data_IF_887610244737
#
_entry.id   IF_887610244737
#
_cell.length_a   1.000
_cell.length_b   1.000
_cell.length_c   1.000
_cell.angle_alpha   90.00
_cell.angle_beta   90.00
_cell.angle_gamma   90.00
#
_symmetry.space_group_name_H-M   'P 1'
#
loop_
_entity.id
_entity.type
_entity.pdbx_description
1 polymer ?
#
# COMPACT_ATOMS: atom_id res chain seq x y z
N UNK A 1 -25.65 20.35 -9.48
CA UNK A 1 -25.98 19.98 -8.29
C UNK A 1 -25.72 18.61 -7.51
N UNK A 2 -24.69 18.37 -8.37
CA UNK A 2 -24.38 16.20 -7.89
C UNK A 2 -22.85 17.10 -6.93
N UNK A 3 -22.30 17.82 -7.78
CA UNK A 3 -20.75 17.85 -7.11
C UNK A 3 -20.34 18.81 -5.68
N UNK A 4 -21.71 19.22 -5.32
CA UNK A 4 -21.18 19.89 -4.09
C UNK A 4 -22.14 18.50 -3.07
N UNK A 5 -22.55 17.81 -3.28
CA UNK A 5 -22.28 16.73 -2.47
C UNK A 5 -21.71 15.96 -2.30
N UNK A 6 -21.07 15.59 -3.24
CA UNK A 6 -19.90 14.54 -3.13
C UNK A 6 -18.38 14.92 -2.33
N UNK A 7 -18.79 16.60 -2.68
CA UNK A 7 -17.11 17.50 -2.11
C UNK A 7 -17.38 17.55 0.04
N UNK A 8 -18.75 17.83 0.06
CA UNK A 8 -19.06 17.85 1.52
C UNK A 8 -19.26 16.44 2.28
N UNK A 9 -19.27 15.32 1.37
CA UNK A 9 -19.22 13.71 1.73
C UNK A 9 -17.67 13.52 1.65
N UNK A 10 -16.87 14.20 0.95
CA UNK A 10 -15.44 13.66 0.81
C UNK A 10 -14.90 14.62 2.47
N UNK A 11 -14.82 15.90 2.42
CA UNK A 11 -14.45 16.87 3.57
C UNK A 11 -15.04 16.01 4.80
N UNK A 12 -16.44 15.15 4.97
CA UNK A 12 -16.30 14.93 6.13
C UNK A 12 -15.49 13.30 6.36
N UNK A 13 -15.19 12.52 5.64
CA UNK A 13 -14.44 11.84 5.30
C UNK A 13 -13.18 11.92 5.82
N UNK A 14 -12.57 12.77 5.14
CA UNK A 14 -11.15 13.15 5.59
C UNK A 14 -11.09 13.55 7.05
N UNK A 15 -12.18 14.18 7.48
CA UNK A 15 -12.00 14.44 9.21
C UNK A 15 -12.07 13.36 9.70
N UNK A 16 -12.87 12.25 9.35
CA UNK A 16 -12.89 10.96 10.07
C UNK A 16 -11.43 10.29 10.02
N UNK A 17 -11.05 10.58 8.53
CA UNK A 17 -9.82 9.60 8.84
C UNK A 17 -8.60 10.37 9.60
N UNK A 18 -9.07 11.82 9.48
CA UNK A 18 -7.45 12.41 10.36
C UNK A 18 -7.81 12.09 11.79
N UNK A 19 -9.39 11.85 12.32
CA UNK A 19 -9.44 11.51 13.72
C UNK A 19 -8.84 10.50 14.46
N UNK A 20 -8.79 9.09 13.23
CA UNK A 20 -8.27 8.12 13.00
C UNK A 20 -6.56 8.17 13.63
N UNK A 21 -5.95 8.33 12.39
CA UNK A 21 -4.97 8.68 12.40
C UNK A 21 -4.08 9.47 13.24
N UNK A 22 -4.93 10.49 14.73
CA UNK A 22 -4.03 11.26 15.57
C UNK A 22 -3.89 10.22 16.60
N UNK A 23 -5.06 9.05 16.83
CA UNK A 23 -4.65 8.19 17.49
C UNK A 23 -3.67 6.61 16.72
N UNK A 24 -3.66 6.44 15.79
CA UNK A 24 -2.92 5.00 14.70
C UNK A 24 -1.27 5.65 14.56
N UNK A 25 -1.46 6.72 14.70
CA UNK A 25 0.29 7.30 14.48
C UNK A 25 0.79 7.99 15.74
N UNK A 26 -0.23 8.49 16.51
CA UNK A 26 0.02 8.46 17.93
C UNK A 26 0.67 9.61 18.32
N UNK A 27 -0.44 10.52 17.48
CA UNK A 27 0.25 12.33 17.03
C UNK A 27 -0.05 12.84 18.60
N UNK A 28 0.98 13.92 18.67
CA UNK A 28 1.06 14.43 19.63
C UNK A 28 -0.50 15.46 20.15
N UNK A 29 -0.60 16.15 18.43
CA UNK A 29 -2.19 17.35 18.77
C UNK A 29 -2.80 16.82 17.68
N UNK A 30 -3.97 17.01 17.54
CA UNK A 30 -4.89 16.96 16.45
C UNK A 30 -4.44 18.03 15.18
N UNK A 31 -3.75 18.95 15.86
CA UNK A 31 -3.16 20.10 14.25
C UNK A 31 -1.36 19.40 13.60
N UNK A 32 -1.22 18.25 14.10
CA UNK A 32 -0.19 17.65 13.39
C UNK A 32 -1.31 16.85 12.22
N UNK A 33 -2.28 16.39 12.77
CA UNK A 33 -3.29 15.88 11.64
C UNK A 33 -3.58 16.69 10.19
N UNK A 34 -3.61 18.09 10.43
CA UNK A 34 -3.88 18.98 9.11
C UNK A 34 -2.98 18.90 8.31
N UNK A 35 -1.21 18.71 8.89
CA UNK A 35 -0.18 18.94 8.09
C UNK A 35 0.25 17.30 6.79
N UNK A 36 -1.41 16.40 7.20
CA UNK A 36 -1.12 14.80 6.54
C UNK A 36 -2.05 15.63 5.37
N UNK A 37 -1.78 15.59 3.81
CA UNK A 37 -2.28 15.22 2.94
C UNK A 37 -2.76 14.58 2.33
N UNK A 38 -4.27 14.86 1.95
CA UNK A 38 -5.12 13.87 1.42
C UNK A 38 -5.40 13.17 -0.33
N UNK A 39 -4.84 12.41 -0.68
CA UNK A 39 -4.98 12.34 -2.31
C UNK A 39 -6.06 11.12 -2.54
N UNK A 40 -6.88 11.24 -3.28
CA UNK A 40 -7.91 10.34 -3.96
C UNK A 40 -7.17 9.26 -5.19
N UNK A 41 -7.64 7.96 -4.55
CA UNK A 41 -6.40 7.09 -5.66
C UNK A 41 -6.66 7.44 -7.21
N UNK A 42 -7.91 7.96 -7.51
CA UNK A 42 -8.56 8.40 -8.74
C UNK A 42 -8.15 9.49 -9.37
N UNK A 43 -7.62 10.07 -8.46
CA UNK A 43 -7.21 11.56 -8.99
C UNK A 43 -5.05 11.59 -9.03
N UNK A 44 -4.72 10.54 -8.96
CA UNK A 44 -2.96 10.38 -8.75
C UNK A 44 -2.79 10.47 -9.93
N UNK A 45 -1.70 10.78 -10.38
CA UNK A 45 -0.29 11.41 -11.34
C UNK A 45 0.79 10.95 -11.61
N UNK A 46 1.57 11.28 -12.33
CA UNK A 46 2.59 9.86 -12.90
C UNK A 46 3.10 8.75 -12.51
N UNK A 47 3.95 7.88 -12.06
CA UNK A 47 3.94 6.60 -11.61
C UNK A 47 2.82 6.11 -10.77
N UNK A 48 2.62 6.92 -9.66
CA UNK A 48 1.23 6.62 -8.46
C UNK A 48 0.09 6.03 -9.49
N UNK A 49 0.24 7.03 -10.37
CA UNK A 49 -1.18 7.39 -11.75
C UNK A 49 -1.45 5.74 -12.13
N UNK A 50 -0.12 5.44 -13.22
CA UNK A 50 0.10 3.89 -13.60
C UNK A 50 -0.59 2.69 -12.76
N UNK A 51 0.46 2.94 -11.86
CA UNK A 51 0.06 1.64 -10.84
C UNK A 51 -1.86 1.72 -10.32
N UNK A 52 -2.16 3.34 -10.26
CA UNK A 52 -3.50 3.00 -9.94
C UNK A 52 -4.31 2.18 -10.91
N UNK A 53 -3.84 3.09 -12.09
CA UNK A 53 -4.56 2.09 -13.55
C UNK A 53 -4.55 0.95 -14.15
N UNK A 54 -3.16 0.36 -13.46
CA UNK A 54 -3.06 -1.11 -13.78
C UNK A 54 -4.21 -2.12 -12.99
N UNK A 55 -4.88 -1.82 -12.09
CA UNK A 55 -5.88 -2.13 -11.25
C UNK A 55 -7.26 -2.69 -12.13
N UNK A 56 -7.47 -1.18 -12.92
CA UNK A 56 -8.30 -1.34 -13.78
C UNK A 56 -9.76 -1.48 -13.14
N UNK A 57 -9.92 -0.67 -11.91
CA UNK A 57 -11.16 -1.55 -10.54
C UNK A 57 -11.96 -0.02 -10.20
N UNK A 58 -12.71 0.61 -10.68
CA UNK A 58 -13.35 1.45 -10.35
C UNK A 58 -14.27 2.12 -9.07
N UNK A 59 -13.69 0.55 -8.36
CA UNK A 59 -14.16 0.41 -6.72
C UNK A 59 -13.24 1.08 -6.13
N UNK A 60 -12.11 1.21 -6.59
CA UNK A 60 -10.49 2.07 -5.51
C UNK A 60 -10.75 3.58 -6.03
N UNK A 61 -11.88 4.04 -6.70
CA UNK A 61 -11.33 5.40 -6.84
C UNK A 61 -11.91 6.56 -5.77
N UNK A 62 -12.41 5.54 -4.59
CA UNK A 62 -12.50 6.21 -3.53
C UNK A 62 -11.30 6.03 -2.24
N UNK A 63 -10.67 5.15 -2.86
CA UNK A 63 -9.23 5.05 -1.57
C UNK A 63 -8.36 6.15 -1.47
N UNK A 64 -8.38 6.54 -0.53
CA UNK A 64 -7.06 7.84 -0.30
C UNK A 64 -6.06 7.18 0.24
N UNK A 65 -5.40 8.25 -0.47
CA UNK A 65 -3.58 8.17 0.37
C UNK A 65 -3.43 9.54 1.04
N UNK A 66 -3.26 8.95 2.39
CA UNK A 66 -2.29 10.15 3.00
C UNK A 66 -1.05 9.93 2.88
N UNK A 67 -0.40 11.26 2.35
CA UNK A 67 0.98 11.40 2.40
C UNK A 67 0.97 12.01 3.77
N UNK A 68 1.92 11.35 4.83
CA UNK A 68 2.21 11.69 6.01
C UNK A 68 3.64 12.26 6.84
N UNK A 69 3.89 13.72 6.67
CA UNK A 69 5.11 14.19 6.55
C UNK A 69 6.12 13.04 7.61
N UNK A 70 7.46 13.51 7.43
CA UNK A 70 8.08 12.48 7.95
C UNK A 70 8.38 12.35 9.52
N UNK A 71 8.40 13.40 9.79
CA UNK A 71 8.34 13.95 11.06
C UNK A 71 7.18 13.24 11.95
N UNK A 72 6.40 12.57 11.82
CA UNK A 72 5.62 12.25 11.86
C UNK A 72 5.33 10.69 11.46
N UNK A 73 5.86 9.87 10.74
CA UNK A 73 6.25 8.75 10.35
C UNK A 73 6.64 8.08 11.43
N UNK A 74 6.20 7.18 12.14
CA UNK A 74 6.79 6.58 12.98
C UNK A 74 7.07 5.03 13.11
N UNK A 75 6.23 4.20 11.65
CA UNK A 75 6.38 3.13 11.16
C UNK A 75 7.63 2.08 10.87
N UNK A 76 8.85 2.55 11.49
CA UNK A 76 10.31 1.99 10.94
C UNK A 76 10.13 2.06 9.62
N UNK A 77 11.18 1.30 9.09
CA UNK A 77 11.68 1.22 7.96
C UNK A 77 11.16 1.27 6.62
N UNK A 78 9.66 0.72 6.43
CA UNK A 78 8.91 1.08 5.65
C UNK A 78 8.25 2.44 4.97
N UNK A 79 7.58 2.55 4.14
CA UNK A 79 7.70 3.41 3.14
C UNK A 79 6.52 3.51 3.05
N UNK A 80 5.65 2.55 3.33
CA UNK A 80 3.63 2.57 3.49
C UNK A 80 3.27 1.67 4.46
N UNK A 81 1.63 1.67 4.07
CA UNK A 81 1.13 1.28 4.80
C UNK A 81 -0.26 1.20 4.61
N UNK A 82 -0.61 0.05 4.62
CA UNK A 82 -2.55 0.15 4.27
C UNK A 82 -3.57 0.19 5.43
N UNK A 83 -4.44 1.09 5.54
CA UNK A 83 -6.20 0.39 6.35
C UNK A 83 -6.85 0.19 5.38
N UNK A 84 -7.18 -1.06 5.14
CA UNK A 84 -7.85 -1.54 3.64
C UNK A 84 -9.47 -1.27 4.37
N UNK A 85 -9.70 -1.53 4.95
CA UNK A 85 -10.91 -1.57 5.89
C UNK A 85 -12.02 -0.10 6.05
N UNK A 86 -10.88 0.80 5.97
CA UNK A 86 -11.18 2.74 5.94
C UNK A 86 -10.95 2.80 3.95
N UNK A 87 -10.61 2.07 3.46
CA UNK A 87 -10.47 2.29 2.11
C UNK A 87 -8.83 3.60 2.06
N UNK A 88 -8.43 3.40 2.80
CA UNK A 88 -6.95 4.57 2.87
C UNK A 88 -5.59 4.26 2.99
N UNK A 89 -5.12 4.43 2.42
CA UNK A 89 -3.27 4.18 1.92
C UNK A 89 -2.88 5.24 3.04
N UNK A 90 -1.24 4.87 3.45
CA UNK A 90 -0.71 6.02 4.06
C UNK A 90 1.27 5.83 3.44
N UNK A 91 1.80 7.20 3.02
CA UNK A 91 2.90 7.15 2.65
C UNK A 91 3.72 7.76 3.77
N UNK A 92 4.74 7.54 3.74
CA UNK A 92 5.99 8.72 4.35
C UNK A 92 6.20 9.36 3.16
N UNK A 93 6.50 10.77 3.60
CA UNK A 93 6.28 11.50 2.28
C UNK A 93 7.55 12.43 2.19
N UNK A 94 8.47 11.94 2.50
CA UNK A 94 9.62 12.02 1.60
C UNK A 94 9.75 10.71 0.88
N UNK A 95 9.26 9.46 0.85
CA UNK A 95 9.30 8.59 0.11
C UNK A 95 8.57 9.01 -0.97
N UNK A 96 7.09 9.56 -1.03
CA UNK A 96 5.83 9.58 -1.89
C UNK A 96 6.24 10.77 -2.95
N UNK A 97 7.50 11.87 -2.42
CA UNK A 97 7.83 13.28 -3.17
C UNK A 97 9.17 12.42 -3.82
N UNK A 98 9.78 11.38 -3.53
CA UNK A 98 10.86 10.61 -4.22
C UNK A 98 12.50 10.97 -3.79
N UNK A 99 12.56 10.92 -2.48
CA UNK A 99 13.68 11.08 -1.77
C UNK A 99 14.74 10.52 -2.28
N UNK A 100 16.31 10.84 -2.41
CA UNK A 100 17.25 10.26 -2.72
C UNK A 100 17.54 10.98 -4.44
N UNK A 101 16.85 9.93 -5.28
CA UNK A 101 17.07 10.03 -6.70
C UNK A 101 15.94 10.62 -7.82
N UNK A 102 15.42 11.17 -6.95
CA UNK A 102 13.93 11.71 -7.02
C UNK A 102 13.01 11.08 -8.02
N UNK A 103 13.15 9.30 -7.83
CA UNK A 103 11.75 8.73 -8.29
C UNK A 103 10.74 8.30 -7.26
N UNK A 104 9.66 8.95 -7.65
CA UNK A 104 8.78 8.29 -6.42
C UNK A 104 8.27 6.96 -6.86
N UNK A 105 8.57 6.02 -5.59
CA UNK A 105 8.04 4.69 -5.65
C UNK A 105 8.50 3.60 -6.87
N UNK A 106 9.65 3.40 -6.85
CA UNK A 106 10.24 2.24 -7.43
C UNK A 106 9.89 1.14 -7.46
N UNK A 107 9.53 0.53 -6.27
CA UNK A 107 9.44 -1.01 -5.71
C UNK A 107 7.78 -1.12 -6.07
N UNK A 108 7.30 -0.14 -6.62
CA UNK A 108 5.57 -0.11 -6.46
C UNK A 108 4.75 -0.51 -5.45
N UNK A 109 5.25 0.20 -4.30
CA UNK A 109 4.69 0.01 -3.05
C UNK A 109 2.53 0.74 -3.22
N UNK A 110 2.76 1.35 -4.05
CA UNK A 110 1.47 1.76 -4.32
C UNK A 110 0.44 0.98 -4.88
N UNK A 111 0.89 -0.01 -5.64
CA UNK A 111 0.12 -1.12 -6.23
C UNK A 111 0.26 -2.30 -5.02
N UNK A 112 0.94 -2.68 -4.23
CA UNK A 112 1.08 -3.32 -3.34
C UNK A 112 -0.12 -3.04 -2.25
N UNK A 113 0.19 -1.56 -1.63
CA UNK A 113 -1.17 -1.29 -0.96
C UNK A 113 -2.64 -1.56 -1.80
N UNK A 114 -2.81 -0.77 -3.47
CA UNK A 114 -4.10 -1.19 -3.78
C UNK A 114 -4.38 -1.71 -3.67
N UNK A 115 -3.41 -3.05 -3.89
CA UNK A 115 -4.12 -4.62 -3.82
C UNK A 115 -4.69 -5.14 -2.27
N UNK A 116 -4.13 -4.45 -1.46
CA UNK A 116 -4.45 -4.84 0.20
C UNK A 116 -6.43 -4.24 0.35
N UNK A 117 -6.50 -2.94 -0.53
CA UNK A 117 -7.76 -2.18 -0.40
C UNK A 117 -8.46 -2.78 -1.61
N UNK A 118 -8.05 -3.45 -2.59
CA UNK A 118 -8.83 -3.97 -3.63
C UNK A 118 -9.67 -5.71 -3.09
N UNK A 119 -8.81 -6.26 -2.05
CA UNK A 119 -9.08 -7.50 -1.07
C UNK A 119 -9.92 -7.29 -0.79
N UNK A 120 -10.16 -6.29 0.64
CA UNK A 120 -11.03 -5.71 1.23
C UNK A 120 -12.06 -5.83 0.72
N UNK A 121 -12.29 -5.19 -0.36
CA UNK A 121 -13.61 -4.46 -1.19
C UNK A 121 -14.12 -6.24 -1.54
N UNK A 122 -13.77 -6.90 -2.18
CA UNK A 122 -13.61 -8.20 -3.20
C UNK A 122 -13.97 -9.12 -1.50
N UNK A 123 -13.26 -9.02 -0.44
CA UNK A 123 -14.18 -10.44 0.34
C UNK A 123 -14.77 -9.96 1.52
N UNK A 124 -14.82 -8.35 1.72
CA UNK A 124 -14.99 -7.70 3.15
C UNK A 124 -14.42 -7.59 3.98
N UNK A 125 -14.55 -6.73 4.92
CA UNK A 125 -13.55 -6.80 6.09
C UNK A 125 -13.06 -7.92 7.01
N UNK A 126 -14.18 -8.68 7.98
CA UNK A 126 -13.86 -9.63 8.13
C UNK A 126 -13.43 -11.13 7.98
N UNK A 127 -13.46 -11.26 6.15
CA UNK A 127 -12.48 -12.37 5.87
C UNK A 127 -11.41 -12.13 5.36
N UNK A 128 -11.08 -10.62 4.96
CA UNK A 128 -9.75 -9.94 5.24
C UNK A 128 -9.22 -10.09 6.11
N UNK A 129 -9.57 -10.10 7.18
CA UNK A 129 -8.89 -10.00 8.64
C UNK A 129 -8.69 -11.37 8.99
N UNK A 130 -9.59 -12.63 8.43
CA UNK A 130 -9.00 -14.12 9.04
C UNK A 130 -8.03 -14.53 7.74
N UNK A 131 -7.64 -13.90 6.44
CA UNK A 131 -6.78 -13.92 5.45
C UNK A 131 -5.49 -13.58 5.50
N UNK A 132 -5.44 -12.80 6.70
CA UNK A 132 -4.45 -12.09 7.37
C UNK A 132 -3.74 -12.65 8.33
N UNK A 133 -4.37 -13.94 8.77
CA UNK A 133 -4.26 -14.73 9.91
C UNK A 133 -3.83 -16.42 8.96
N UNK A 134 -4.62 -16.31 7.94
CA UNK A 134 -4.64 -17.45 7.01
C UNK A 134 -2.72 -17.61 6.47
N UNK A 135 -2.47 -18.70 6.75
CA UNK A 135 -1.05 -19.14 6.26
C UNK A 135 -1.35 -19.50 4.59
N UNK A 136 -0.73 -18.97 3.70
CA UNK A 136 -0.60 -19.22 2.12
C UNK A 136 0.18 -20.88 2.32
N UNK A 137 1.62 -20.70 1.96
CA UNK A 137 1.96 -21.97 1.65
C UNK A 137 2.09 -22.54 3.18
N UNK A 138 1.88 -23.76 3.31
CA UNK A 138 1.77 -24.59 4.05
C UNK A 138 3.59 -25.41 4.94
N UNK A 139 3.98 -25.14 3.77
CA UNK A 139 5.86 -25.81 3.67
C UNK A 139 6.47 -24.59 4.89
N UNK A 140 6.11 -23.36 4.78
CA UNK A 140 7.14 -22.09 5.17
C UNK A 140 6.35 -21.87 6.67
N UNK A 141 7.32 -21.91 7.48
CA UNK A 141 7.17 -21.97 8.66
C UNK A 141 6.97 -19.99 9.17
N UNK A 142 6.69 -19.72 10.53
CA UNK A 142 6.65 -18.85 10.56
C UNK A 142 7.76 -17.92 10.80
N UNK A 143 9.10 -17.63 10.46
CA UNK A 143 9.71 -17.32 10.67
C UNK A 143 10.54 -16.98 9.13
N UNK A 144 9.67 -16.10 8.76
CA UNK A 144 9.40 -15.73 7.40
C UNK A 144 8.64 -14.18 7.42
N UNK A 145 8.65 -13.26 6.42
CA UNK A 145 7.48 -12.61 6.23
C UNK A 145 6.20 -12.83 6.15
N UNK A 146 5.22 -12.24 6.83
CA UNK A 146 3.88 -12.91 7.14
C UNK A 146 3.58 -13.80 5.80
N UNK A 147 3.43 -14.87 5.92
CA UNK A 147 3.01 -16.13 4.95
C UNK A 147 2.01 -16.20 5.04
N UNK A 148 0.82 -15.04 4.99
CA UNK A 148 -0.71 -15.23 4.10
C UNK A 148 -1.31 -15.02 2.99
N UNK A 149 -2.33 -14.83 3.55
CA UNK A 149 -3.12 -15.21 2.00
C UNK A 149 -3.06 -13.21 1.24
N UNK A 150 -3.51 -12.65 2.00
CA UNK A 150 -3.61 -11.28 1.83
C UNK A 150 -2.43 -10.64 0.96
N UNK A 151 -1.12 -10.79 1.78
CA UNK A 151 0.34 -10.18 2.07
C UNK A 151 0.65 -11.07 0.52
N UNK A 152 0.34 -12.26 -0.07
CA UNK A 152 0.80 -13.24 -1.05
C UNK A 152 0.22 -12.45 -2.10
N UNK A 153 -1.51 -12.10 -2.36
CA UNK A 153 -2.18 -11.55 -3.09
C UNK A 153 -1.33 -10.03 -3.53
N UNK A 154 -0.95 -9.26 -2.25
CA UNK A 154 -0.37 -8.22 -2.64
C UNK A 154 1.01 -7.94 -3.34
N UNK A 155 1.81 -8.72 -2.96
CA UNK A 155 3.03 -9.11 -3.74
C UNK A 155 3.18 -9.06 -4.78
N UNK A 156 1.97 -10.60 -5.32
CA UNK A 156 1.85 -10.77 -6.68
C UNK A 156 1.11 -9.80 -7.64
N UNK A 157 0.23 -8.81 -7.22
CA UNK A 157 0.15 -7.65 -8.06
C UNK A 157 0.96 -6.82 -8.34
N UNK A 158 2.12 -6.44 -7.11
CA UNK A 158 3.33 -5.62 -7.48
C UNK A 158 4.12 -5.86 -8.08
N UNK A 159 4.24 -7.48 -8.07
CA UNK A 159 5.61 -7.78 -9.23
C UNK A 159 4.93 -8.18 -10.53
N UNK A 160 3.63 -8.41 -10.38
CA UNK A 160 2.44 -8.49 -11.94
C UNK A 160 3.15 -7.03 -12.89
N UNK A 161 2.83 -6.15 -12.08
CA UNK A 161 3.14 -4.78 -12.42
C UNK A 161 4.54 -4.42 -12.85
N UNK A 162 5.26 -4.43 -12.22
CA UNK A 162 6.81 -4.74 -12.00
C UNK A 162 7.50 -5.17 -13.71
N UNK A 163 6.95 -6.51 -13.39
CA UNK A 163 6.86 -7.37 -14.68
C UNK A 163 6.08 -6.68 -16.18
N UNK A 164 5.28 -6.07 -15.85
CA UNK A 164 4.71 -5.78 -17.16
C UNK A 164 5.27 -4.23 -17.28
N UNK A 165 6.23 -3.99 -16.90
CA UNK A 165 7.03 -2.19 -16.85
C UNK A 165 8.17 -2.67 -17.22
N UNK A 166 8.35 -4.23 -17.38
CA UNK A 166 9.76 -4.60 -18.08
C UNK A 166 11.01 -4.62 -16.60
N UNK A 167 10.47 -4.50 -15.43
CA UNK A 167 11.18 -4.79 -14.73
C UNK A 167 12.26 -5.87 -14.43
N UNK A 168 13.51 -6.15 -14.45
CA UNK A 168 13.78 -7.55 -14.63
C UNK A 168 13.61 -8.19 -13.09
N UNK A 169 13.35 -9.73 -12.85
CA UNK A 169 13.31 -10.51 -11.17
C UNK A 169 14.34 -10.26 -10.08
N UNK A 170 15.89 -10.02 -11.28
CA UNK A 170 16.86 -9.49 -10.03
C UNK A 170 16.90 -8.30 -9.61
N UNK A 171 16.40 -7.50 -10.89
CA UNK A 171 16.34 -5.98 -9.97
C UNK A 171 14.81 -5.71 -9.04
N UNK A 172 13.94 -6.40 -9.25
CA UNK A 172 12.82 -6.41 -8.29
C UNK A 172 13.40 -6.98 -6.85
N UNK A 173 14.44 -8.06 -7.23
CA UNK A 173 14.88 -8.17 -5.61
C UNK A 173 16.11 -7.66 -5.29
N UNK A 174 16.85 -6.63 -5.88
CA UNK A 174 18.03 -5.75 -5.21
C UNK A 174 16.66 -4.19 -4.63
N UNK A 175 16.00 -4.01 -5.02
CA UNK A 175 14.73 -3.07 -4.69
C UNK A 175 14.10 -3.58 -3.56
N UNK A 176 14.13 -4.60 -3.14
CA UNK A 176 13.27 -5.39 -1.67
C UNK A 176 14.16 -5.59 -0.68
N UNK A 177 15.65 -5.88 -1.18
CA UNK A 177 16.50 -6.29 0.32
C UNK A 177 17.27 -4.82 0.72
N UNK A 178 16.26 -3.74 0.43
CA UNK A 178 16.71 -2.51 1.23
C UNK A 178 15.52 -2.62 2.45
N UNK A 179 14.70 -3.44 2.52
CA UNK A 179 13.29 -3.35 3.20
C UNK A 179 13.43 -4.69 4.05
N UNK A 180 13.92 -5.69 3.32
CA UNK A 180 13.87 -7.01 3.86
C UNK A 180 15.27 -8.11 4.14
N UNK A 181 14.82 -9.03 5.44
CA UNK A 181 15.91 -9.52 5.68
C UNK A 181 15.92 -11.31 4.32
N UNK A 182 16.89 -11.76 4.45
CA UNK A 182 17.34 -13.27 4.14
C UNK A 182 15.90 -14.29 4.31
N UNK A 183 15.31 -14.45 5.28
CA UNK A 183 14.19 -15.00 6.26
C UNK A 183 12.96 -14.52 5.32
N UNK A 184 12.84 -13.79 4.81
CA UNK A 184 11.48 -12.66 4.32
C UNK A 184 11.75 -13.05 2.59
N UNK A 185 12.66 -13.47 1.91
CA UNK A 185 13.15 -13.97 0.87
C UNK A 185 12.14 -15.31 0.48
N UNK A 186 12.25 -15.85 1.76
CA UNK A 186 11.61 -17.35 1.83
C UNK A 186 10.27 -17.53 1.30
N UNK A 187 9.35 -16.18 1.71
CA UNK A 187 8.17 -16.16 0.95
C UNK A 187 8.05 -15.86 0.01
N UNK A 188 8.89 -14.38 -0.33
CA UNK A 188 8.95 -13.67 -1.67
C UNK A 188 9.76 -14.18 -3.03
N UNK A 189 9.85 -15.43 -2.68
CA UNK A 189 10.89 -15.93 -3.78
C UNK A 189 9.55 -16.74 -4.37
N UNK A 190 9.20 -17.37 -3.66
CA UNK A 190 8.17 -18.18 -4.19
C UNK A 190 7.10 -17.15 -5.01
N UNK A 191 6.71 -16.07 -4.74
CA UNK A 191 6.06 -15.34 -5.54
C UNK A 191 6.37 -14.87 -6.72
N UNK A 192 7.85 -14.33 -6.40
CA UNK A 192 8.62 -13.59 -7.54
C UNK A 192 9.01 -15.04 -8.68
N UNK A 193 9.43 -16.31 -8.30
CA UNK A 193 9.29 -17.35 -9.14
C UNK A 193 8.22 -17.75 -10.21
N UNK A 194 6.87 -17.75 -9.15
CA UNK A 194 5.16 -17.76 -9.80
C UNK A 194 5.44 -16.66 -10.43
N UNK A 195 5.59 -15.38 -10.89
CA UNK A 195 5.22 -14.19 -11.68
C UNK A 195 6.27 -14.05 -12.85
N UNK A 196 7.60 -14.51 -12.13
CA UNK A 196 8.26 -14.42 -13.66
C UNK A 196 8.70 -15.70 -14.11
N UNK A 197 7.90 -16.78 -13.78
CA UNK A 197 8.13 -18.05 -14.65
C UNK A 197 9.76 -18.85 -14.27
N UNK A 198 9.98 -18.69 -13.13
CA UNK A 198 11.22 -19.58 -12.82
C UNK A 198 11.31 -21.22 -12.78
#
# INVERSE_FOLDING_TARGET
MQEAGSEVDHQKRIHDLKSHLIEYLSLKSPEDAEKITFVRAADLSGDFGEQFRFFNDERLNETFVAVVPDELWHKGGQPSESSADRGMILFRGGYYDGEGDGIPDPSAWMTHELAHCQRSIDVGDNEYNQESETQFFDDLGPDTYPNNQVEEQAFGRQFAYLKDKKVEREEVTELLEEHYGPDDFKFLNRILDRVYGS
#
